data_IF_247318004255
#
_entry.id   IF_247318004255
#
_cell.length_a   1.000
_cell.length_b   1.000
_cell.length_c   1.000
_cell.angle_alpha   90.00
_cell.angle_beta   90.00
_cell.angle_gamma   90.00
#
_symmetry.space_group_name_H-M   'P 1'
#
loop_
_entity.id
_entity.type
_entity.pdbx_description
1 polymer ?
#
# COMPACT_ATOMS: atom_id res chain seq x y z
N UNK A 1 12.19 -14.63 -23.14
CA UNK A 1 13.49 -13.63 -22.31
C UNK A 1 12.91 -12.47 -23.44
N UNK A 2 12.41 -11.42 -22.06
CA UNK A 2 12.59 -9.68 -22.70
C UNK A 2 14.32 -9.10 -23.16
N UNK A 3 13.92 -8.93 -24.26
CA UNK A 3 15.44 -8.16 -24.85
C UNK A 3 15.63 -6.92 -23.81
N UNK A 4 16.68 -6.30 -23.47
CA UNK A 4 16.82 -5.28 -22.88
C UNK A 4 16.30 -3.49 -23.16
N UNK A 5 16.18 -3.84 -24.92
CA UNK A 5 15.43 -2.68 -25.54
C UNK A 5 13.98 -2.57 -25.17
N UNK A 6 13.13 -4.09 -25.34
CA UNK A 6 12.22 -4.12 -24.74
C UNK A 6 11.65 -3.71 -23.38
N UNK A 7 13.09 -4.37 -22.12
CA UNK A 7 13.10 -3.77 -20.81
C UNK A 7 12.81 -2.44 -20.33
N UNK A 8 13.94 -1.83 -21.12
CA UNK A 8 13.87 -0.39 -21.63
C UNK A 8 12.93 0.62 -22.22
N UNK A 9 11.65 -0.02 -22.68
CA UNK A 9 10.93 0.32 -23.22
C UNK A 9 10.30 1.70 -22.49
N UNK A 10 10.04 3.18 -23.24
CA UNK A 10 9.65 4.42 -22.36
C UNK A 10 7.84 3.84 -21.82
N UNK A 11 7.53 4.34 -21.09
CA UNK A 11 6.01 4.43 -20.97
C UNK A 11 4.99 4.90 -22.30
N UNK A 12 4.41 3.62 -22.40
CA UNK A 12 3.44 3.95 -23.77
C UNK A 12 2.62 5.45 -23.91
N UNK A 13 2.51 5.89 -23.03
CA UNK A 13 2.31 7.40 -22.63
C UNK A 13 3.03 8.65 -22.44
N UNK A 14 4.08 8.31 -22.51
CA UNK A 14 5.24 9.02 -21.84
C UNK A 14 5.65 10.20 -22.43
N UNK A 15 4.97 10.31 -23.57
CA UNK A 15 4.34 11.90 -24.72
C UNK A 15 3.45 12.72 -24.61
N UNK A 16 2.81 11.65 -23.64
CA UNK A 16 1.14 12.32 -23.71
C UNK A 16 1.01 14.12 -22.71
N UNK A 17 0.50 14.95 -22.85
CA UNK A 17 0.58 16.05 -22.34
C UNK A 17 -0.40 15.27 -21.13
N UNK A 18 0.39 15.44 -19.53
CA UNK A 18 -0.14 15.56 -18.64
C UNK A 18 -1.63 16.91 -18.25
N UNK A 19 -2.45 15.83 -17.55
CA UNK A 19 -3.44 17.27 -16.93
C UNK A 19 -2.38 18.18 -16.05
N UNK A 20 -3.27 19.20 -15.67
CA UNK A 20 -2.33 20.62 -15.34
C UNK A 20 -2.65 19.63 -13.79
N UNK A 21 -1.37 20.13 -12.96
CA UNK A 21 -0.97 19.59 -11.84
C UNK A 21 -1.13 20.93 -10.28
N UNK A 22 -1.80 20.52 -9.44
CA UNK A 22 -1.96 19.20 -9.06
C UNK A 22 -3.80 18.89 -9.27
N UNK A 23 -3.94 17.56 -9.17
CA UNK A 23 -5.33 17.53 -9.94
C UNK A 23 -6.10 18.28 -8.51
N UNK A 24 -7.19 18.60 -9.40
CA UNK A 24 -8.46 19.13 -8.09
C UNK A 24 -9.11 17.43 -7.79
N UNK A 25 -8.94 17.92 -6.22
CA UNK A 25 -9.69 16.72 -5.46
C UNK A 25 -11.21 16.20 -5.83
N UNK A 26 -11.40 14.92 -5.38
CA UNK A 26 -12.94 14.38 -6.10
C UNK A 26 -13.52 14.28 -4.64
N UNK A 27 -14.50 13.68 -4.88
CA UNK A 27 -15.44 13.03 -3.68
C UNK A 27 -14.96 12.37 -2.87
N UNK A 28 -14.26 11.38 -3.59
CA UNK A 28 -13.49 10.27 -2.89
C UNK A 28 -12.70 11.05 -1.78
N UNK A 29 -11.75 11.69 -2.20
CA UNK A 29 -10.94 12.80 -1.77
C UNK A 29 -11.47 13.14 -0.43
N UNK A 30 -12.94 14.05 -0.61
CA UNK A 30 -13.38 14.44 0.28
C UNK A 30 -13.58 14.22 1.52
N UNK A 31 -14.32 12.31 0.90
CA UNK A 31 -14.61 12.06 2.19
C UNK A 31 -13.83 11.27 3.00
N UNK A 32 -12.50 11.04 2.33
CA UNK A 32 -11.51 10.37 3.40
C UNK A 32 -10.97 11.54 4.34
N UNK A 33 -11.18 12.82 3.74
CA UNK A 33 -10.95 13.99 4.71
C UNK A 33 -11.64 13.74 6.13
N UNK A 34 -12.68 13.80 5.86
CA UNK A 34 -13.97 13.53 7.11
C UNK A 34 -13.45 12.68 7.45
N UNK A 35 -12.85 11.52 6.96
CA UNK A 35 -12.93 10.24 7.98
C UNK A 35 -11.41 10.30 8.67
N UNK A 36 -10.54 11.01 8.09
CA UNK A 36 -9.58 11.06 8.68
C UNK A 36 -9.21 11.97 10.18
N UNK A 37 -10.82 13.28 10.45
CA UNK A 37 -10.55 13.89 11.39
C UNK A 37 -11.29 13.29 12.57
N UNK A 38 -11.41 11.92 12.63
CA UNK A 38 -11.41 10.95 13.29
C UNK A 38 -10.82 10.80 14.02
N UNK A 39 -11.06 11.09 16.03
CA UNK A 39 -9.66 11.01 16.78
C UNK A 39 -8.97 9.31 16.25
N UNK A 40 -7.97 9.47 16.60
CA UNK A 40 -7.43 8.43 16.30
C UNK A 40 -7.72 6.86 16.81
N UNK A 41 -7.88 7.00 18.27
CA UNK A 41 -8.35 6.05 19.09
C UNK A 41 -10.33 5.03 18.20
N UNK A 42 -10.80 5.91 17.30
CA UNK A 42 -12.16 6.17 16.80
C UNK A 42 -11.52 5.33 15.38
N UNK A 43 -10.58 5.99 14.72
CA UNK A 43 -10.87 5.87 13.39
C UNK A 43 -10.81 3.65 13.24
N UNK A 44 -10.13 2.91 14.15
CA UNK A 44 -10.46 1.71 13.05
C UNK A 44 -11.95 1.29 13.85
N UNK A 45 -12.79 1.47 14.36
CA UNK A 45 -14.38 0.97 14.83
C UNK A 45 -14.62 2.09 13.02
N UNK A 46 -14.46 3.25 13.29
CA UNK A 46 -14.82 3.83 12.12
C UNK A 46 -14.98 3.47 10.80
N UNK A 47 -13.51 2.91 10.05
CA UNK A 47 -12.97 2.86 9.09
C UNK A 47 -13.91 0.71 9.04
N UNK A 48 -14.21 0.15 10.15
CA UNK A 48 -15.15 -1.26 9.78
C UNK A 48 -16.62 -0.78 9.10
N UNK A 49 -17.17 0.25 9.46
CA UNK A 49 -18.24 0.67 9.77
C UNK A 49 -18.55 0.66 7.91
N UNK A 50 -17.44 0.90 7.75
CA UNK A 50 -17.45 1.78 6.00
C UNK A 50 -17.05 0.63 5.21
N UNK A 51 -15.96 -0.22 5.60
CA UNK A 51 -15.08 -1.26 5.31
C UNK A 51 -15.62 -2.74 6.02
N UNK A 52 -16.31 -3.27 5.88
CA UNK A 52 -17.47 -4.51 6.34
C UNK A 52 -16.32 -5.81 6.08
N UNK A 53 -15.22 -5.73 4.75
CA UNK A 53 -14.17 -6.95 5.18
C UNK A 53 -13.40 -6.80 6.17
N UNK A 54 -13.31 -5.84 7.64
CA UNK A 54 -12.71 -6.04 8.19
C UNK A 54 -13.34 -6.84 9.46
N UNK A 55 -14.47 -6.78 8.93
CA UNK A 55 -15.99 -7.95 10.36
C UNK A 55 -15.56 -9.21 9.73
N UNK A 56 -14.85 -9.56 8.76
CA UNK A 56 -14.69 -10.53 8.17
C UNK A 56 -13.64 -11.18 8.52
N UNK A 57 -13.26 -12.60 9.68
CA UNK A 57 -12.30 -13.08 10.00
C UNK A 57 -11.69 -13.79 8.91
N UNK A 58 -10.37 -13.81 8.43
CA UNK A 58 -9.53 -14.13 7.21
C UNK A 58 -9.56 -16.23 7.45
N UNK A 59 -10.13 -17.10 6.55
CA UNK A 59 -10.50 -18.08 6.40
C UNK A 59 -10.68 -18.54 4.90
N UNK A 60 -10.13 -20.20 4.84
CA UNK A 60 -10.46 -20.39 3.59
C UNK A 60 -11.71 -20.19 3.11
N UNK A 61 -11.56 -20.00 1.78
CA UNK A 61 -13.58 -19.43 1.25
C UNK A 61 -13.92 -18.52 1.86
N UNK A 62 -13.56 -17.60 2.47
CA UNK A 62 -14.29 -16.43 3.47
C UNK A 62 -15.22 -15.88 2.30
N UNK A 63 -15.10 -15.52 1.18
CA UNK A 63 -15.81 -15.05 0.17
C UNK A 63 -16.64 -15.65 0.00
N UNK A 64 -17.25 -16.80 0.29
CA UNK A 64 -18.18 -17.60 -0.77
C UNK A 64 -19.05 -17.82 1.04
N UNK A 65 -18.56 -17.12 2.69
CA UNK A 65 -18.93 -17.33 3.65
C UNK A 65 -20.37 -16.57 3.43
N UNK A 66 -21.34 -16.84 4.08
CA UNK A 66 -22.38 -16.21 4.29
C UNK A 66 -22.51 -14.33 4.99
N UNK A 67 -21.41 -14.46 5.62
CA UNK A 67 -20.79 -13.47 6.59
C UNK A 67 -20.26 -12.30 5.54
N UNK A 68 -19.30 -12.86 4.43
CA UNK A 68 -18.85 -12.35 3.42
C UNK A 68 -19.57 -11.62 2.19
N UNK A 69 -20.46 -12.32 1.85
CA UNK A 69 -21.89 -12.29 1.28
C UNK A 69 -22.69 -11.38 1.48
N UNK A 70 -23.66 -11.05 3.21
CA UNK A 70 -23.72 -10.08 3.41
C UNK A 70 -23.26 -9.12 3.80
N UNK A 71 -22.53 -8.65 4.58
CA UNK A 71 -21.62 -7.61 4.92
C UNK A 71 -21.27 -7.00 3.85
N UNK A 72 -20.15 -7.67 3.00
CA UNK A 72 -19.50 -7.11 1.94
C UNK A 72 -20.01 -6.70 0.94
N UNK A 73 -20.65 -7.77 0.17
CA UNK A 73 -21.48 -7.78 -0.88
C UNK A 73 -22.83 -7.24 -1.41
N UNK A 74 -23.43 -7.64 0.06
CA UNK A 74 -25.22 -6.66 -0.15
C UNK A 74 -25.10 -5.98 0.87
N UNK A 75 -23.99 -5.18 1.39
CA UNK A 75 -23.94 -4.16 1.97
C UNK A 75 -24.87 -4.03 3.70
N UNK A 76 -25.03 -4.89 3.93
CA UNK A 76 -26.35 -5.32 4.98
C UNK A 76 -25.71 -5.08 6.70
N UNK A 77 -26.63 -4.82 7.45
CA UNK A 77 -25.64 -4.09 8.81
C UNK A 77 -25.36 -5.72 9.43
N UNK A 78 -24.11 -4.98 10.61
CA UNK A 78 -23.63 -6.26 10.77
C UNK A 78 -24.62 -6.54 12.09
N UNK A 79 -24.48 -7.98 12.47
CA UNK A 79 -25.70 -8.55 13.46
C UNK A 79 -24.49 -8.67 14.71
N UNK A 80 -25.11 -8.56 16.12
CA UNK A 80 -23.95 -8.73 17.40
C UNK A 80 -23.04 -9.64 17.27
N UNK A 81 -23.26 -11.09 16.79
CA UNK A 81 -22.74 -12.00 16.35
C UNK A 81 -21.29 -11.52 15.66
N UNK A 82 -21.68 -10.72 14.35
CA UNK A 82 -20.68 -10.52 13.64
C UNK A 82 -19.35 -9.53 13.85
N UNK A 83 -20.33 -8.92 15.15
CA UNK A 83 -19.44 -7.94 15.78
C UNK A 83 -18.32 -8.50 16.98
N UNK A 84 -19.14 -9.72 17.72
CA UNK A 84 -18.11 -10.73 18.73
C UNK A 84 -17.05 -11.11 17.98
N UNK A 85 -17.52 -12.14 16.86
CA UNK A 85 -16.19 -12.69 16.03
C UNK A 85 -15.16 -12.34 15.25
N UNK A 86 -15.68 -10.72 14.84
CA UNK A 86 -14.71 -9.72 14.00
C UNK A 86 -13.14 -9.71 14.78
N UNK A 87 -12.26 -9.94 13.36
CA UNK A 87 -11.15 -10.01 13.80
C UNK A 87 -10.50 -8.86 14.41
N UNK A 88 -9.67 -8.71 15.54
CA UNK A 88 -9.42 -7.77 16.35
C UNK A 88 -7.34 -7.33 15.89
N UNK A 89 -7.10 -6.30 16.18
CA UNK A 89 -6.04 -5.82 15.84
C UNK A 89 -5.11 -6.05 17.11
N UNK A 90 -4.10 -6.66 16.97
CA UNK A 90 -2.91 -6.93 18.29
C UNK A 90 -2.42 -6.01 18.98
N UNK A 91 -2.21 -4.90 18.14
CA UNK A 91 -1.57 -3.32 18.30
C UNK A 91 -2.37 -2.39 17.90
N UNK A 92 -3.80 -2.24 18.56
CA UNK A 92 -4.63 -1.33 18.06
C UNK A 92 -4.35 0.44 18.05
N UNK A 93 -3.33 0.80 19.24
CA UNK A 93 -2.47 1.69 18.97
C UNK A 93 -1.56 2.29 18.19
N UNK A 94 -1.08 1.16 17.56
CA UNK A 94 -0.27 1.55 16.47
C UNK A 94 -0.66 1.46 14.98
N UNK A 95 -2.10 1.45 15.18
CA UNK A 95 -3.12 2.06 14.21
C UNK A 95 -3.09 3.20 13.82
N UNK A 96 -3.07 3.62 12.65
CA UNK A 96 -3.61 5.33 12.10
C UNK A 96 -4.06 5.30 10.88
N UNK A 97 -4.82 6.28 10.63
CA UNK A 97 -5.12 6.30 9.21
C UNK A 97 -4.88 7.81 8.46
N UNK A 98 -4.00 8.27 7.81
CA UNK A 98 -3.68 9.82 7.07
C UNK A 98 -3.96 9.64 5.82
N UNK A 99 -3.82 10.99 5.66
CA UNK A 99 -4.05 11.05 4.07
C UNK A 99 -2.53 11.65 3.51
N UNK A 100 -2.20 10.78 2.42
CA UNK A 100 -0.86 11.69 1.86
C UNK A 100 -1.27 12.23 0.79
N UNK A 101 -1.06 13.66 0.94
CA UNK A 101 -1.52 14.66 -0.46
C UNK A 101 -0.26 14.90 -1.85
N UNK A 102 -0.80 14.29 -2.39
CA UNK A 102 0.20 14.01 -3.40
C UNK A 102 -0.68 15.29 -5.13
N UNK A 103 0.74 15.41 -6.01
CA UNK A 103 0.03 16.30 -7.18
C UNK A 103 -1.10 15.41 -8.03
N UNK A 104 -0.96 13.85 -8.21
CA UNK A 104 -1.45 13.07 -8.97
C UNK A 104 -3.20 12.90 -7.76
N UNK A 105 -3.51 13.53 -7.03
CA UNK A 105 -4.75 13.51 -6.19
C UNK A 105 -4.41 12.68 -4.32
N UNK A 106 -5.07 13.05 -3.90
CA UNK A 106 -4.60 12.54 -2.02
C UNK A 106 -4.80 10.97 -2.31
N UNK A 107 -4.38 10.17 -1.45
CA UNK A 107 -4.27 8.86 -1.21
C UNK A 107 -4.71 8.41 0.53
N UNK A 108 -5.72 7.55 0.90
CA UNK A 108 -5.61 7.17 2.23
C UNK A 108 -4.68 6.21 2.84
N UNK A 109 -3.55 6.30 3.88
CA UNK A 109 -3.19 5.31 4.47
C UNK A 109 -3.17 4.82 5.83
N UNK A 110 -3.38 4.12 5.60
CA UNK A 110 -3.76 2.69 6.82
C UNK A 110 -2.03 2.64 7.16
N UNK A 111 -1.74 2.86 8.25
CA UNK A 111 -0.24 2.78 8.85
C UNK A 111 -0.20 1.87 10.20
N UNK A 112 0.43 1.04 10.26
CA UNK A 112 0.15 -0.68 10.99
C UNK A 112 2.04 -0.63 11.39
N UNK A 113 1.69 -0.74 12.87
CA UNK A 113 2.88 -0.90 13.77
C UNK A 113 3.35 -2.50 13.65
N UNK A 114 2.34 -3.37 13.94
CA UNK A 114 2.15 -4.84 14.00
C UNK A 114 2.72 -5.41 12.56
N UNK A 115 3.22 -6.46 12.84
CA UNK A 115 3.17 -7.04 11.42
C UNK A 115 2.15 -8.12 11.28
N UNK A 116 1.59 -8.51 12.35
CA UNK A 116 0.48 -9.43 12.06
C UNK A 116 -0.90 -8.89 11.70
N UNK A 117 -0.99 -7.70 12.20
CA UNK A 117 -1.87 -6.63 11.86
C UNK A 117 -1.74 -6.07 10.41
N UNK A 118 -0.67 -5.92 10.50
CA UNK A 118 -0.83 -6.00 8.53
C UNK A 118 -1.35 -6.80 7.98
N UNK A 119 -0.64 -7.89 8.13
CA UNK A 119 -0.97 -9.19 7.60
C UNK A 119 -2.74 -9.90 7.35
N UNK A 120 -3.03 -9.21 8.54
CA UNK A 120 -4.43 -9.35 8.81
C UNK A 120 -5.64 -8.26 7.78
N UNK A 121 -4.83 -6.94 7.89
CA UNK A 121 -5.49 -6.01 6.84
C UNK A 121 -5.22 -6.34 5.66
N UNK A 122 -3.86 -6.42 5.24
CA UNK A 122 -3.93 -7.36 4.21
C UNK A 122 -4.80 -8.37 3.34
N UNK A 123 -4.50 -9.44 4.14
CA UNK A 123 -5.61 -10.24 3.86
C UNK A 123 -7.31 -10.29 4.25
N UNK A 124 -7.60 -9.23 4.66
CA UNK A 124 -9.04 -8.92 4.52
C UNK A 124 -9.34 -8.02 3.13
N UNK A 125 -8.42 -7.07 3.19
CA UNK A 125 -8.46 -5.81 1.87
C UNK A 125 -8.04 -6.32 0.70
N UNK A 126 -7.16 -6.92 0.83
CA UNK A 126 -6.05 -6.91 -0.32
C UNK A 126 -6.70 -8.20 -1.10
N UNK A 127 -6.60 -9.45 -0.22
CA UNK A 127 -6.96 -11.08 -0.46
C UNK A 127 -8.50 -11.31 -0.05
N UNK A 128 -9.46 -11.03 0.28
CA UNK A 128 -10.69 -11.02 0.18
C UNK A 128 -11.24 -11.56 1.47
N UNK A 129 -10.35 -11.65 2.47
CA UNK A 129 -10.03 -12.28 3.65
C UNK A 129 -9.86 -14.12 3.26
N UNK A 130 -9.33 -14.23 2.47
CA UNK A 130 -8.70 -15.57 2.01
C UNK A 130 -7.41 -15.56 2.98
N UNK A 131 -6.67 -16.96 3.24
CA UNK A 131 -5.57 -17.37 3.83
C UNK A 131 -3.93 -17.37 3.05
N UNK A 132 -4.14 -16.09 2.25
CA UNK A 132 -3.08 -15.71 1.47
C UNK A 132 -1.68 -15.50 1.86
N UNK A 133 -0.87 -16.61 1.94
CA UNK A 133 0.48 -16.61 2.58
C UNK A 133 0.76 -14.87 2.11
N UNK A 134 1.36 -14.20 2.89
CA UNK A 134 1.70 -12.83 2.60
C UNK A 134 3.53 -12.67 3.20
N UNK A 135 4.60 -12.77 2.06
CA UNK A 135 5.82 -12.56 2.13
C UNK A 135 6.28 -11.75 3.23
N UNK A 136 7.12 -12.19 4.05
CA UNK A 136 7.64 -11.73 5.37
C UNK A 136 8.20 -9.91 4.75
N UNK A 137 8.92 -9.90 3.63
CA UNK A 137 9.08 -9.02 3.27
C UNK A 137 8.40 -8.01 2.58
N UNK A 138 7.29 -8.24 2.63
CA UNK A 138 6.55 -7.36 2.32
C UNK A 138 5.94 -6.58 3.39
N UNK A 139 5.91 -5.25 3.14
CA UNK A 139 5.61 -4.21 4.15
C UNK A 139 5.06 -2.81 3.96
N UNK A 140 4.22 -2.79 2.13
CA UNK A 140 3.69 -1.87 1.93
C UNK A 140 2.28 -2.71 0.87
N UNK A 141 1.58 -2.44 0.48
CA UNK A 141 0.54 -2.54 -0.55
C UNK A 141 -0.89 -1.50 -1.22
N UNK A 142 -0.66 -0.85 -1.72
CA UNK A 142 -1.67 -0.20 -2.60
C UNK A 142 -2.69 -1.59 -3.35
N UNK A 143 -3.80 -1.36 -2.43
CA UNK A 143 -4.95 -2.45 -2.75
C UNK A 143 -6.27 -1.19 -3.55
N UNK A 144 -6.60 -1.57 -4.55
CA UNK A 144 -7.47 -0.65 -5.64
C UNK A 144 -8.90 -1.27 -5.53
N UNK A 145 -9.83 -0.56 -6.26
CA UNK A 145 -11.18 -1.98 -6.50
C UNK A 145 -12.10 -2.00 -5.14
N UNK A 146 -11.41 -1.44 -4.14
CA UNK A 146 -12.06 -1.83 -2.82
C UNK A 146 -13.50 -1.73 -2.72
N UNK A 147 -14.79 -2.70 -2.40
CA UNK A 147 -15.53 -2.23 -2.22
C UNK A 147 -15.70 -1.92 -0.67
N UNK A 148 -16.43 -0.53 -0.53
CA UNK A 148 -17.02 0.52 0.21
C UNK A 148 -18.14 1.18 0.00
N UNK A 149 -19.05 0.94 1.34
CA UNK A 149 -20.07 1.25 1.91
C UNK A 149 -20.68 2.34 1.87
N UNK A 150 -19.64 3.13 2.40
CA UNK A 150 -19.31 4.80 2.49
C UNK A 150 -19.71 5.69 1.34
N UNK A 151 -18.25 5.31 0.39
CA UNK A 151 -18.47 5.80 -1.12
C UNK A 151 -19.80 5.23 -1.44
N UNK A 152 -19.96 3.61 -1.18
CA UNK A 152 -20.99 3.68 -2.12
C UNK A 152 -22.30 4.08 -1.87
N UNK A 153 -22.82 4.89 -0.64
CA UNK A 153 -23.76 5.41 -0.50
C UNK A 153 -23.54 6.70 -0.56
N UNK A 154 -22.55 7.47 -0.64
CA UNK A 154 -22.82 9.08 -0.63
C UNK A 154 -22.30 9.01 -1.92
N UNK A 155 -21.77 8.44 -2.72
CA UNK A 155 -21.37 8.77 -4.21
C UNK A 155 -22.62 7.64 -5.02
N UNK A 156 -21.72 7.06 -5.32
CA UNK A 156 -22.31 5.98 -6.45
C UNK A 156 -22.24 4.55 -6.23
N UNK A 157 -23.25 3.59 -7.05
CA UNK A 157 -23.14 2.35 -6.53
C UNK A 157 -21.64 1.55 -7.58
N UNK A 158 -21.21 1.94 -8.29
CA UNK A 158 -19.73 1.93 -9.05
C UNK A 158 -18.39 2.72 -8.31
N UNK A 159 -18.91 3.21 -7.18
CA UNK A 159 -17.42 4.09 -6.57
C UNK A 159 -16.83 2.72 -5.95
N UNK A 160 -15.91 2.86 -5.84
CA UNK A 160 -14.42 2.35 -5.56
C UNK A 160 -13.69 2.72 -4.70
N UNK A 161 -12.71 2.42 -3.71
CA UNK A 161 -11.93 2.59 -2.67
C UNK A 161 -10.38 2.11 -3.71
N UNK A 162 -9.86 3.44 -3.10
CA UNK A 162 -7.78 2.56 -3.31
C UNK A 162 -7.29 3.27 -2.01
N UNK A 163 -6.93 2.30 -1.71
CA UNK A 163 -6.11 2.61 -0.25
C UNK A 163 -4.49 2.22 -0.30
N UNK A 164 -3.89 2.77 0.62
CA UNK A 164 -2.44 2.01 1.10
C UNK A 164 -2.60 1.63 2.10
N UNK A 165 -1.68 0.94 2.28
CA UNK A 165 -1.25 0.33 3.64
C UNK A 165 0.05 -0.05 3.99
N UNK A 166 0.79 0.56 4.94
CA UNK A 166 1.92 0.55 5.10
C UNK A 166 2.17 -0.34 6.46
N UNK A 167 3.27 -0.81 6.38
CA UNK A 167 3.83 -1.29 7.56
C UNK A 167 5.05 -0.50 7.93
N UNK A 168 5.24 -0.38 8.95
CA UNK A 168 6.40 0.66 9.96
C UNK A 168 7.77 -0.67 10.36
N UNK A 169 8.57 -0.81 9.21
CA UNK A 169 9.36 -1.65 9.23
C UNK A 169 10.44 -0.87 8.16
N UNK A 170 12.11 -0.75 8.59
CA UNK A 170 12.72 -0.49 7.77
C UNK A 170 13.01 -0.83 6.76
N UNK A 171 13.64 -0.05 5.84
CA UNK A 171 13.03 -0.23 4.16
C UNK A 171 13.95 -1.18 3.64
N UNK A 172 13.56 -2.15 2.56
CA UNK A 172 14.34 -3.39 2.10
C UNK A 172 15.62 -3.94 3.25
N UNK A 173 14.98 -4.33 4.40
CA UNK A 173 15.56 -4.78 5.78
C UNK A 173 17.21 -4.00 5.65
N UNK A 174 16.75 -2.85 5.27
CA UNK A 174 18.68 -2.21 5.16
C UNK A 174 18.87 -1.57 6.87
N UNK A 175 19.84 -1.97 7.39
CA UNK A 175 20.16 -1.93 8.17
C UNK A 175 20.75 -0.07 8.59
N UNK A 176 20.02 0.34 9.61
CA UNK A 176 20.52 2.23 9.70
C UNK A 176 21.45 2.60 9.92
N UNK A 177 23.03 1.01 10.22
CA UNK A 177 24.32 1.65 9.84
C UNK A 177 24.42 1.36 8.05
N UNK A 178 23.78 0.71 7.66
CA UNK A 178 23.99 1.32 5.87
C UNK A 178 23.67 2.42 5.30
N UNK A 179 22.94 3.46 6.17
CA UNK A 179 22.20 4.52 5.33
C UNK A 179 23.65 5.69 5.27
N UNK A 180 23.27 6.53 4.39
CA UNK A 180 24.21 7.54 4.85
C UNK A 180 24.11 8.19 5.91
N UNK A 181 25.04 8.96 7.02
CA UNK A 181 24.46 9.67 8.37
C UNK A 181 24.35 8.70 9.86
N UNK A 182 24.16 6.91 8.95
CA UNK A 182 23.90 6.34 10.22
C UNK A 182 23.53 6.62 10.72
N UNK A 183 21.84 6.91 10.71
CA UNK A 183 20.63 7.22 11.78
C UNK A 183 20.52 6.42 12.63
N UNK A 184 20.03 6.71 14.04
CA UNK A 184 19.04 6.15 14.76
C UNK A 184 18.26 5.45 14.30
N UNK A 185 17.86 4.25 14.61
CA UNK A 185 16.65 3.23 14.28
C UNK A 185 15.38 3.98 14.49
N UNK A 186 14.94 4.54 15.06
CA UNK A 186 13.89 5.64 15.28
C UNK A 186 13.87 6.66 14.03
N UNK A 187 15.14 7.02 13.70
CA UNK A 187 15.33 8.12 12.83
C UNK A 187 14.47 6.97 11.56
N UNK A 188 15.66 6.35 11.12
CA UNK A 188 15.60 5.10 9.72
C UNK A 188 14.21 4.29 9.59
N UNK A 189 13.43 4.39 10.81
CA UNK A 189 12.60 4.02 10.50
C UNK A 189 11.30 4.65 9.92
N UNK A 190 11.48 5.96 10.07
CA UNK A 190 10.73 7.18 9.97
C UNK A 190 11.22 7.23 8.43
N UNK A 191 12.35 7.80 8.32
CA UNK A 191 12.47 7.72 6.94
C UNK A 191 12.35 6.66 6.21
N UNK A 192 12.07 5.47 6.34
CA UNK A 192 12.05 4.17 6.06
C UNK A 192 9.98 4.26 5.37
N UNK A 193 9.03 5.26 6.17
CA UNK A 193 7.92 5.64 6.20
C UNK A 193 8.35 6.24 4.98
N UNK A 194 8.86 7.10 4.98
CA UNK A 194 8.76 8.13 3.98
C UNK A 194 8.71 7.77 2.67
N UNK A 195 10.20 7.25 2.24
CA UNK A 195 10.47 6.10 1.17
C UNK A 195 9.49 5.50 0.55
N UNK A 196 8.77 4.73 1.67
CA UNK A 196 7.78 3.17 1.33
C UNK A 196 6.51 4.11 0.68
N UNK A 197 5.74 5.32 1.49
CA UNK A 197 4.91 6.34 0.64
C UNK A 197 5.31 7.09 -0.36
N UNK A 198 6.78 7.40 -0.32
CA UNK A 198 6.61 8.01 -1.91
C UNK A 198 7.12 6.80 -2.87
N UNK A 199 7.96 6.01 -2.25
CA UNK A 199 7.71 4.71 -3.65
C UNK A 199 6.30 4.18 -4.40
N UNK A 200 5.63 4.09 -3.09
CA UNK A 200 4.23 3.80 -3.91
C UNK A 200 3.32 4.67 -4.09
N UNK A 201 3.36 6.14 -4.46
CA UNK A 201 2.96 7.13 -4.32
C UNK A 201 3.26 7.72 -5.87
N UNK A 202 4.98 7.22 -6.06
CA UNK A 202 5.35 7.00 -7.53
C UNK A 202 4.24 6.24 -8.66
N UNK A 203 4.08 4.56 -8.04
CA UNK A 203 3.59 4.26 -8.61
C UNK A 203 2.29 4.24 -8.77
N UNK A 204 1.56 4.94 -7.91
CA UNK A 204 0.37 5.80 -8.56
C UNK A 204 0.13 6.77 -9.49
N UNK A 205 1.16 7.36 -9.63
CA UNK A 205 1.30 9.01 -10.11
C UNK A 205 1.79 7.72 -12.09
N UNK A 206 2.63 7.17 -11.85
CA UNK A 206 3.08 6.70 -13.47
C UNK A 206 1.61 5.88 -13.58
N UNK A 207 0.39 5.49 -12.64
CA UNK A 207 -0.68 4.50 -13.53
C UNK A 207 -1.35 6.03 -14.17
N UNK A 208 -1.53 7.13 -13.28
CA UNK A 208 -2.81 8.33 -13.78
C UNK A 208 -2.01 8.69 -14.30
N UNK A 209 -0.28 8.88 -14.76
CA UNK A 209 -0.28 10.01 -15.87
C UNK A 209 0.80 9.55 -17.38
N UNK A 210 1.11 8.57 -16.96
CA UNK A 210 1.06 7.38 -18.26
C UNK A 210 0.45 6.37 -18.81
N UNK A 211 -0.57 5.60 -17.38
CA UNK A 211 -1.68 5.26 -18.05
C UNK A 211 -1.30 3.34 -17.77
N UNK A 212 0.48 3.12 -17.21
CA UNK A 212 0.57 1.74 -16.89
C UNK A 212 2.00 2.42 -15.70
N UNK A 213 1.83 1.00 -14.96
CA UNK A 213 3.09 0.68 -14.29
C UNK A 213 3.59 -0.72 -14.69
N UNK A 214 4.72 -1.51 -14.82
CA UNK A 214 5.33 -2.85 -14.94
C UNK A 214 5.31 -3.28 -13.62
N UNK A 215 5.97 -4.23 -13.01
CA UNK A 215 6.17 -5.09 -12.78
C UNK A 215 7.80 -5.45 -12.96
N UNK A 216 8.54 -4.75 -12.88
CA UNK A 216 10.02 -4.63 -13.56
C UNK A 216 11.29 -3.91 -12.73
N UNK A 217 12.14 -3.81 -12.65
CA UNK A 217 13.25 -3.40 -12.21
C UNK A 217 13.01 -2.16 -12.31
N UNK A 218 13.04 -1.97 -14.02
CA UNK A 218 13.41 -0.34 -14.13
C UNK A 218 12.21 0.52 -13.63
N UNK A 219 10.78 0.15 -13.62
CA UNK A 219 10.12 1.38 -13.04
C UNK A 219 10.03 0.94 -11.36
N UNK A 220 10.37 -0.28 -10.74
CA UNK A 220 10.98 0.09 -9.43
C UNK A 220 12.07 0.75 -9.24
N UNK A 221 12.94 0.69 -10.07
CA UNK A 221 14.18 1.59 -9.92
C UNK A 221 14.05 3.19 -9.86
N UNK A 222 12.61 3.37 -10.75
CA UNK A 222 12.00 5.01 -10.91
C UNK A 222 11.39 5.33 -9.22
N UNK A 223 10.57 4.25 -8.87
CA UNK A 223 9.90 4.30 -7.73
C UNK A 223 10.77 4.55 -6.43
N UNK A 224 11.83 3.85 -6.24
CA UNK A 224 13.04 3.90 -5.37
C UNK A 224 13.64 4.89 -5.45
N UNK A 225 14.31 5.40 -6.86
CA UNK A 225 15.06 6.79 -7.20
C UNK A 225 13.60 8.38 -6.11
N UNK A 226 12.55 7.78 -6.86
CA UNK A 226 11.96 8.99 -6.08
C UNK A 226 11.23 9.01 -4.63
N UNK A 227 11.33 7.78 -4.09
CA UNK A 227 11.49 7.83 -2.28
C UNK A 227 12.24 7.69 -1.91
N UNK A 228 13.34 7.46 -2.55
CA UNK A 228 15.42 8.01 -1.74
C UNK A 228 15.39 9.28 -1.93
N UNK A 229 15.45 9.94 -3.29
CA UNK A 229 15.22 11.47 -3.24
C UNK A 229 14.17 12.31 -1.85
N UNK A 230 12.87 11.65 -1.48
CA UNK A 230 12.21 12.18 -0.71
C UNK A 230 12.65 11.74 0.92
N UNK A 231 13.03 11.07 0.89
CA UNK A 231 13.39 10.64 2.22
C UNK A 231 14.96 11.20 2.93
N UNK A 232 15.82 10.58 2.07
CA UNK A 232 17.27 11.01 2.25
C UNK A 232 17.97 12.03 1.42
N UNK A 233 17.24 12.77 0.82
CA UNK A 233 17.62 14.05 -0.21
C UNK A 233 18.42 13.47 -1.35
N UNK A 234 18.61 12.41 -1.81
CA UNK A 234 19.68 11.77 -2.75
C UNK A 234 19.05 10.44 -3.07
N UNK A 235 19.71 10.09 -4.28
CA UNK A 235 19.82 8.32 -4.93
C UNK A 235 20.43 8.08 -4.51
N UNK A 236 21.15 6.67 -3.90
CA UNK A 236 21.92 6.23 -3.70
C UNK A 236 22.44 4.67 -4.51
N UNK A 237 22.67 4.37 -5.34
CA UNK A 237 23.11 3.70 -6.70
C UNK A 237 23.45 1.94 -5.48
N UNK A 238 24.24 1.95 -4.77
CA UNK A 238 24.85 0.84 -3.96
C UNK A 238 23.54 1.10 -2.40
N UNK A 239 22.78 1.35 -2.36
CA UNK A 239 21.54 1.47 -0.97
C UNK A 239 20.54 0.29 -2.10
N UNK A 240 20.24 0.83 -3.20
CA UNK A 240 19.89 0.44 -4.06
C UNK A 240 19.54 -1.28 -4.52
N UNK A 241 20.66 -1.20 -4.97
CA UNK A 241 21.09 -2.48 -5.33
C UNK A 241 21.53 -3.11 -4.10
N UNK A 242 21.76 -3.40 -2.94
CA UNK A 242 21.25 -3.46 -1.49
C UNK A 242 20.14 -3.90 -0.65
N UNK A 243 19.28 -3.05 -1.31
CA UNK A 243 17.56 -3.31 -1.16
C UNK A 243 16.91 -4.00 -2.34
N UNK A 244 17.62 -4.38 -3.43
CA UNK A 244 17.41 -5.32 -4.17
C UNK A 244 17.54 -6.73 -4.09
N UNK A 245 18.88 -7.02 -2.96
CA UNK A 245 19.15 -7.91 -2.70
C UNK A 245 20.36 -8.67 -4.15
N UNK A 246 20.97 -7.54 -4.32
CA UNK A 246 22.07 -7.63 -5.35
C UNK A 246 23.16 -8.09 -4.99
N UNK A 247 24.34 -8.74 -5.33
CA UNK A 247 25.70 -9.04 -4.73
C UNK A 247 26.34 -7.98 -5.54
N UNK A 248 27.85 -7.79 -5.06
CA UNK A 248 28.32 -6.28 -6.02
C UNK A 248 28.71 -7.25 -7.95
N UNK A 249 28.69 -8.01 -7.86
CA UNK A 249 28.76 -9.36 -9.15
C UNK A 249 27.36 -9.05 -9.77
N UNK A 250 26.15 -8.45 -9.60
CA UNK A 250 24.93 -8.43 -9.90
C UNK A 250 24.36 -9.46 -9.94
N UNK A 251 24.85 -10.85 -8.85
CA UNK A 251 24.02 -12.27 -8.85
C UNK A 251 23.01 -11.48 -7.96
N UNK A 252 21.66 -12.53 -7.87
CA UNK A 252 20.82 -12.53 -6.74
C UNK A 252 20.89 -13.07 -5.60
N UNK A 253 20.87 -12.56 -4.66
CA UNK A 253 20.54 -13.48 -2.85
C UNK A 253 19.41 -14.13 -2.83
N UNK A 254 19.80 -15.37 -1.74
CA UNK A 254 18.22 -15.90 -1.85
C UNK A 254 17.34 -15.06 -1.19
N UNK A 255 16.04 -15.26 -1.54
CA UNK A 255 14.54 -14.40 -1.20
C UNK A 255 14.95 -12.88 -1.27
N UNK A 256 15.78 -12.74 -2.06
CA UNK A 256 16.46 -10.98 -2.68
C UNK A 256 14.63 -10.18 -3.19
N UNK A 257 14.52 -9.69 -2.70
CA UNK A 257 13.58 -8.27 -3.77
C UNK A 257 13.74 -8.76 -5.30
N UNK A 258 14.79 -8.76 -5.77
CA UNK A 258 15.24 -9.09 -7.10
C UNK A 258 14.27 -9.95 -7.47
N UNK A 259 13.92 -11.08 -6.81
CA UNK A 259 13.61 -12.21 -7.53
C UNK A 259 11.78 -12.15 -8.24
N UNK A 260 11.39 -11.00 -7.63
CA UNK A 260 9.78 -10.82 -7.47
C UNK A 260 9.73 -10.20 -9.60
N UNK A 261 10.77 -9.39 -9.55
CA UNK A 261 10.76 -8.73 -11.13
C UNK A 261 11.62 -9.88 -11.95
N UNK A 262 12.48 -10.50 -11.89
CA UNK A 262 13.46 -11.27 -12.82
C UNK A 262 12.57 -12.06 -13.30
N UNK A 263 11.45 -12.77 -12.58
CA UNK A 263 10.84 -14.68 -12.63
C UNK A 263 9.33 -13.98 -13.40
N UNK A 264 8.68 -12.82 -13.20
CA UNK A 264 7.63 -12.10 -14.05
C UNK A 264 7.57 -11.97 -15.54
#
# INVERSE_FOLDING_TARGET
MQDLQDYCKPFSNANAIWPMLPLAPDAIEMWWRLVQATPQGEQWPALRSELPQLLVTPQPFARLSDRYQRLVLRGESPQPSDLEDAPRLKDPSGFSITIADHACGAVPVLTVSDHDDFVLIMRCLAHRCETVPVQEAVHAQAVAGLIHWGLIREIDTKARCQILILHRAPYSSLSASSIPSSPSLDQWIKQSQIWRLEHELTHIACRKLVGEMRINLFDELLADAMGMKRALGLFHADLFRQGLGLNCDGTIQNDARAQVYVNS
#
